data_IF_963856399817
#
_entry.id   IF_963856399817
#
_cell.length_a   1.000
_cell.length_b   1.000
_cell.length_c   1.000
_cell.angle_alpha   90.00
_cell.angle_beta   90.00
_cell.angle_gamma   90.00
#
_symmetry.space_group_name_H-M   'P 1'
#
loop_
_entity.id
_entity.type
_entity.pdbx_description
1 polymer ?
#
# COMPACT_ATOMS: atom_id res chain seq x y z
N UNK A 1 6.89 0.61 -13.78
CA UNK A 1 6.88 -0.68 -13.28
C UNK A 1 7.77 -0.45 -11.72
N UNK A 2 7.05 -0.46 -10.79
CA UNK A 2 7.85 0.12 -9.39
C UNK A 2 8.84 -1.34 -9.16
N UNK A 3 9.82 -0.91 -8.18
CA UNK A 3 10.31 -2.49 -7.32
C UNK A 3 10.00 -1.80 -5.88
N UNK A 4 9.79 -2.26 -5.33
CA UNK A 4 9.74 -2.08 -3.82
C UNK A 4 10.62 -2.95 -3.34
N UNK A 5 11.98 -2.81 -2.73
CA UNK A 5 12.94 -3.48 -2.36
C UNK A 5 13.04 -3.34 -0.49
N UNK A 6 13.09 -4.88 -0.12
CA UNK A 6 12.38 -5.13 1.53
C UNK A 6 14.02 -5.14 2.06
N UNK A 7 14.10 -5.14 3.40
CA UNK A 7 14.98 -4.82 4.34
C UNK A 7 16.16 -6.53 4.08
N UNK A 8 14.99 -7.59 3.68
CA UNK A 8 15.40 -8.85 4.08
C UNK A 8 16.26 -9.13 2.68
N UNK A 9 16.12 -8.39 1.48
CA UNK A 9 16.54 -8.50 0.35
C UNK A 9 15.29 -9.18 -0.96
N UNK A 10 14.06 -9.32 -0.43
CA UNK A 10 13.14 -9.69 -1.31
C UNK A 10 12.65 -8.42 -2.16
N UNK A 11 12.35 -8.63 -2.88
CA UNK A 11 12.21 -7.45 -4.01
C UNK A 11 10.20 -7.63 -4.75
N UNK A 12 9.44 -7.07 -4.13
CA UNK A 12 8.20 -6.60 -4.83
C UNK A 12 8.06 -5.96 -5.91
N UNK A 13 7.50 -6.23 -6.67
CA UNK A 13 7.02 -5.83 -8.36
C UNK A 13 5.91 -5.20 -8.73
N UNK A 14 5.74 -3.81 -8.26
CA UNK A 14 4.60 -3.65 -8.94
C UNK A 14 3.97 -2.95 -10.15
N UNK A 15 3.22 -3.63 -10.62
CA UNK A 15 2.73 -3.12 -12.06
C UNK A 15 1.36 -2.28 -12.20
N UNK A 16 1.30 -1.40 -13.15
CA UNK A 16 0.44 -0.74 -13.39
C UNK A 16 -1.06 -1.08 -13.05
N UNK A 17 -1.06 -2.22 -12.85
CA UNK A 17 -2.50 -2.90 -12.67
C UNK A 17 -2.33 -3.34 -11.36
N UNK A 18 -1.33 -3.83 -10.46
CA UNK A 18 -1.26 -4.25 -9.20
C UNK A 18 -1.84 -3.41 -8.10
N UNK A 19 -2.94 -4.48 -7.54
CA UNK A 19 -3.75 -3.73 -6.34
C UNK A 19 -2.83 -3.84 -5.11
N UNK A 20 -2.91 -2.78 -4.76
CA UNK A 20 -2.43 -2.05 -3.51
C UNK A 20 -3.75 -1.77 -2.35
N UNK A 21 -3.56 -2.18 -0.90
CA UNK A 21 -3.96 -2.25 -0.18
C UNK A 21 -3.38 -1.88 1.08
N UNK A 22 -3.62 -0.67 1.56
CA UNK A 22 -3.30 0.42 2.80
C UNK A 22 -4.07 -0.11 3.76
N UNK A 23 -3.46 -0.39 5.02
CA UNK A 23 -3.62 -0.90 5.86
C UNK A 23 -3.09 -0.13 7.32
N UNK A 24 -4.31 0.43 8.24
CA UNK A 24 -3.43 1.15 9.36
C UNK A 24 -4.02 0.78 10.55
N UNK A 25 -2.80 0.86 11.76
CA UNK A 25 -3.65 0.59 13.18
C UNK A 25 -4.75 1.57 13.58
N UNK A 26 -5.85 1.28 13.25
CA UNK A 26 -7.10 2.52 14.12
C UNK A 26 -7.12 2.27 15.55
N UNK A 27 -7.35 3.54 16.15
CA UNK A 27 -7.40 3.65 17.44
C UNK A 27 -8.43 3.12 17.86
N UNK A 28 -8.79 2.02 19.05
CA UNK A 28 -9.96 1.24 19.74
C UNK A 28 -10.46 2.46 20.04
N UNK A 29 -11.84 3.20 19.64
CA UNK A 29 -12.69 3.89 20.37
C UNK A 29 -13.69 3.26 20.83
N UNK A 30 -14.83 3.82 22.00
CA UNK A 30 -15.93 3.08 22.17
C UNK A 30 -16.64 2.98 20.98
N UNK A 31 -17.09 3.94 19.25
CA UNK A 31 -17.74 3.93 18.74
C UNK A 31 -17.35 2.60 17.73
N UNK A 32 -16.33 2.48 17.75
CA UNK A 32 -15.39 1.10 16.86
C UNK A 32 -14.41 0.27 17.44
N UNK A 33 -15.15 -0.61 18.79
CA UNK A 33 -14.29 -1.26 19.60
C UNK A 33 -14.00 -2.84 18.64
N UNK A 34 -13.69 -3.22 17.70
CA UNK A 34 -13.71 -4.65 17.25
C UNK A 34 -12.75 -4.70 16.57
N UNK A 35 -11.77 -3.16 15.90
CA UNK A 35 -10.36 -3.46 14.73
C UNK A 35 -9.67 -2.75 15.00
N UNK A 36 -8.77 -3.91 15.50
CA UNK A 36 -6.92 -2.50 15.57
C UNK A 36 -6.40 -2.39 14.47
N UNK A 37 -6.74 -3.29 13.16
CA UNK A 37 -6.12 -3.09 11.81
C UNK A 37 -7.79 -2.62 11.17
N UNK A 38 -7.30 -1.59 9.73
CA UNK A 38 -8.19 -1.75 9.22
C UNK A 38 -7.85 -1.21 7.79
N UNK A 39 -8.42 -1.55 6.79
CA UNK A 39 -8.09 -1.13 5.34
C UNK A 39 -8.73 0.51 5.22
N UNK A 40 -7.73 1.17 4.85
CA UNK A 40 -8.00 2.41 4.46
C UNK A 40 -7.92 3.19 3.03
N UNK A 41 -6.95 2.09 2.26
CA UNK A 41 -6.86 2.41 1.34
C UNK A 41 -7.15 1.21 -0.04
N UNK A 42 -7.80 1.23 -1.12
CA UNK A 42 -7.35 0.31 -2.10
C UNK A 42 -7.73 0.88 -3.45
N UNK A 43 -6.63 0.52 -3.98
CA UNK A 43 -6.64 0.76 -5.40
C UNK A 43 -4.96 0.36 -6.53
N UNK A 44 -4.59 0.90 -7.61
CA UNK A 44 -3.49 0.86 -8.04
C UNK A 44 -2.99 2.59 -8.94
N UNK A 45 -1.93 1.60 -9.63
CA UNK A 45 -0.94 2.97 -10.21
C UNK A 45 -1.77 3.63 -11.15
N UNK A 46 -3.19 2.93 -11.82
CA UNK A 46 -4.01 4.04 -12.65
C UNK A 46 -5.20 4.71 -12.07
N UNK A 47 -5.23 4.03 -10.91
CA UNK A 47 -6.66 4.70 -10.10
C UNK A 47 -7.00 3.96 -8.59
N UNK A 48 -7.63 4.66 -8.12
CA UNK A 48 -8.52 4.31 -6.96
C UNK A 48 -9.68 3.15 -7.48
N UNK A 49 -9.80 2.55 -6.77
CA UNK A 49 -10.93 1.94 -7.27
C UNK A 49 -12.27 2.55 -6.10
N UNK A 50 -11.90 3.30 -5.31
CA UNK A 50 -12.99 4.10 -4.79
C UNK A 50 -13.63 5.57 -5.71
N UNK A 51 -14.39 6.26 -5.56
CA UNK A 51 -15.17 7.33 -6.18
C UNK A 51 -14.50 8.40 -6.51
N UNK A 52 -12.96 8.65 -6.09
CA UNK A 52 -12.12 9.88 -5.60
C UNK A 52 -11.11 9.78 -6.72
N UNK A 53 -10.37 10.84 -6.73
CA UNK A 53 -9.37 10.47 -8.10
C UNK A 53 -7.77 9.96 -6.92
N UNK A 54 -6.97 9.41 -7.95
CA UNK A 54 -6.25 8.47 -7.48
C UNK A 54 -5.14 9.28 -6.60
N UNK A 55 -4.74 8.65 -5.28
CA UNK A 55 -3.53 8.62 -4.65
C UNK A 55 -2.27 9.16 -5.31
N UNK A 56 -2.18 7.92 -6.04
CA UNK A 56 -1.39 7.08 -7.02
C UNK A 56 -1.24 7.73 -8.22
N UNK A 57 -1.75 8.54 -8.61
CA UNK A 57 -1.74 8.75 -9.79
C UNK A 57 -0.99 10.15 -10.30
N UNK A 58 0.75 9.74 -10.42
CA UNK A 58 1.08 10.96 -10.83
C UNK A 58 2.17 10.66 -12.02
N UNK A 59 2.87 11.81 -12.44
CA UNK A 59 3.66 11.65 -13.42
C UNK A 59 5.24 10.73 -13.18
N UNK A 60 5.41 10.51 -11.88
CA UNK A 60 7.06 10.21 -11.35
C UNK A 60 5.90 9.51 -10.13
N UNK A 61 6.04 7.64 -10.73
CA UNK A 61 5.50 6.53 -10.12
C UNK A 61 5.94 6.19 -8.81
N UNK A 62 7.04 6.72 -8.60
CA UNK A 62 8.20 6.72 -7.40
C UNK A 62 7.07 7.39 -5.96
N UNK A 63 6.85 8.75 -6.47
CA UNK A 63 5.71 9.80 -5.36
C UNK A 63 4.88 9.14 -4.93
N UNK A 64 4.06 8.40 -6.01
CA UNK A 64 2.97 7.70 -5.90
C UNK A 64 2.93 6.58 -4.82
N UNK A 65 3.93 5.62 -5.11
CA UNK A 65 4.47 4.51 -4.30
C UNK A 65 4.71 4.89 -3.08
N UNK A 66 5.84 5.96 -2.97
CA UNK A 66 6.42 6.36 -1.87
C UNK A 66 5.17 7.45 -0.77
N UNK A 67 4.20 7.94 -1.57
CA UNK A 67 3.44 8.84 -0.78
C UNK A 67 2.39 7.60 0.32
N UNK A 68 1.89 6.51 -0.74
CA UNK A 68 1.12 5.00 -0.43
C UNK A 68 1.63 4.75 0.77
N UNK A 69 3.39 4.21 0.55
CA UNK A 69 3.81 3.45 1.75
C UNK A 69 4.14 4.74 2.90
N UNK A 70 4.36 5.64 2.74
CA UNK A 70 4.39 6.21 4.04
C UNK A 70 3.21 6.81 4.91
N UNK A 71 1.71 6.15 4.30
CA UNK A 71 0.68 6.90 4.61
C UNK A 71 0.12 5.59 5.62
N UNK A 72 0.66 4.89 5.15
CA UNK A 72 0.07 3.28 5.50
C UNK A 72 1.02 2.37 6.56
N UNK A 73 0.43 1.93 7.52
CA UNK A 73 1.60 1.15 8.57
C UNK A 73 1.85 -0.36 7.88
N UNK A 74 1.16 -0.90 7.30
CA UNK A 74 0.93 -1.81 6.69
C UNK A 74 0.32 -2.23 4.87
N UNK A 75 0.87 -3.20 4.22
CA UNK A 75 0.32 -2.99 3.08
C UNK A 75 0.31 -4.15 2.48
N UNK A 76 -0.81 -4.64 1.63
CA UNK A 76 -0.60 -6.17 1.04
C UNK A 76 -0.46 -5.61 -0.80
N UNK A 77 -0.02 -6.46 -1.42
CA UNK A 77 -0.16 -7.09 -2.96
C UNK A 77 -1.05 -7.88 -3.01
N UNK A 78 -2.44 -7.00 -3.91
CA UNK A 78 -3.43 -7.64 -3.87
C UNK A 78 -4.48 -7.97 -2.78
N UNK A 79 -5.84 -8.36 -3.18
CA UNK A 79 -6.76 -7.95 -2.04
C UNK A 79 -7.28 -9.80 -2.19
N UNK A 80 -7.66 -10.19 -1.00
CA UNK A 80 -7.70 -11.54 -0.01
C UNK A 80 -7.44 -11.87 0.92
N UNK A 81 -7.78 -12.40 1.60
CA UNK A 81 -7.51 -13.39 3.20
C UNK A 81 -6.76 -13.76 2.75
N UNK A 82 -5.70 -14.56 1.79
CA UNK A 82 -4.15 -15.07 1.56
C UNK A 82 -3.35 -14.13 1.86
N UNK A 83 -3.32 -13.01 1.58
CA UNK A 83 -2.31 -12.37 1.13
C UNK A 83 -1.31 -11.63 2.30
N UNK A 84 -0.50 -11.75 1.83
CA UNK A 84 1.39 -11.40 2.91
C UNK A 84 0.75 -9.93 3.00
N UNK A 85 0.85 -9.96 4.49
CA UNK A 85 1.29 -8.11 4.85
C UNK A 85 2.53 -8.14 5.20
N UNK A 86 2.47 -6.93 4.23
CA UNK A 86 4.17 -6.31 4.85
C UNK A 86 4.02 -5.21 5.88
N UNK A 87 4.71 -5.02 6.53
CA UNK A 87 5.30 -3.48 7.20
C UNK A 87 5.82 -3.09 6.62
N UNK A 88 5.24 -1.51 6.61
CA UNK A 88 5.74 -0.75 5.58
C UNK A 88 7.89 -0.19 6.24
N UNK A 89 7.62 -0.14 7.31
CA UNK A 89 8.96 -0.28 7.95
C UNK A 89 10.10 -1.10 7.68
N UNK A 90 9.56 -2.15 6.90
CA UNK A 90 10.43 -3.20 6.30
C UNK A 90 11.19 -2.97 4.91
N UNK A 91 10.61 -1.61 4.64
CA UNK A 91 11.06 -1.23 3.29
C UNK A 91 12.35 -0.57 3.23
N UNK A 92 12.86 -0.70 2.46
CA UNK A 92 14.81 -0.60 2.64
C UNK A 92 14.79 0.90 1.33
N UNK A 93 14.13 0.07 0.05
CA UNK A 93 13.83 1.72 -1.08
C UNK A 93 13.03 1.13 -2.09
N UNK A 94 12.60 2.17 -2.77
CA UNK A 94 11.59 1.95 -3.98
C UNK A 94 12.64 2.19 -5.58
N UNK A 95 12.11 2.04 -6.27
CA UNK A 95 13.10 1.92 -7.72
C UNK A 95 12.31 2.01 -8.90
N UNK A 96 12.19 2.95 -9.93
CA UNK A 96 11.99 2.78 -11.09
C UNK A 96 12.59 2.33 -11.88
N UNK A 97 12.20 1.29 -13.17
CA UNK A 97 12.91 0.91 -14.48
C UNK A 97 11.97 1.10 -15.12
#
# INVERSE_FOLDING_TARGET
>A
MVTINMLDGEKIEVHPDTILIGIDNAPITDEQPTFYLKQKYIGNLQGDFEKNGSALATKDERLGIAGFLLSHDLFSIGDGEDKTLYFTSAIKSISVK
#
